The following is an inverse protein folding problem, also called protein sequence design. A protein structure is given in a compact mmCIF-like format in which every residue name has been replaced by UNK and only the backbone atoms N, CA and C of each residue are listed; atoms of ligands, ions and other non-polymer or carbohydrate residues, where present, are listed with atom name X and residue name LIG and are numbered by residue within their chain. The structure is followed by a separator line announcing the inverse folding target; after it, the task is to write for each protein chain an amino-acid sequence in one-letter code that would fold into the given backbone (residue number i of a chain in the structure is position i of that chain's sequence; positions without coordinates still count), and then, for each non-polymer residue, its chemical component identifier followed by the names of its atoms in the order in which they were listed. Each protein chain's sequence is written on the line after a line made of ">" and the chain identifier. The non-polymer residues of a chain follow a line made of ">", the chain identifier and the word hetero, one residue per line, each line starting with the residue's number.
data_IF_781278319408
#
_entry.id   IF_781278319408
#
_cell.length_a   1.000
_cell.length_b   1.000
_cell.length_c   1.000
_cell.angle_alpha   90.00
_cell.angle_beta   90.00
_cell.angle_gamma   90.00
#
_symmetry.space_group_name_H-M   'P 1'
#
loop_
_entity.id
_entity.type
_entity.pdbx_description
1 polymer ?
#
# COMPACT_ATOMS: atom_id res chain seq x y z
N UNK A 1 -0.66 -10.81 -3.00
CA UNK A 1 0.33 -9.30 -3.19
C UNK A 1 0.20 -9.09 -1.79
N UNK A 2 1.48 -8.17 -1.44
CA UNK A 2 1.66 -7.70 -0.11
C UNK A 2 1.38 -7.93 1.26
N UNK A 3 1.78 -9.30 1.59
CA UNK A 3 1.68 -10.45 2.35
C UNK A 3 2.48 -10.08 4.19
N UNK A 4 3.72 -9.27 4.13
CA UNK A 4 4.28 -9.17 4.79
C UNK A 4 3.42 -7.54 5.10
N UNK A 5 3.31 -6.65 4.59
CA UNK A 5 2.46 -5.29 4.75
C UNK A 5 1.18 -5.40 5.63
N UNK A 6 0.29 -6.19 4.93
CA UNK A 6 -1.13 -6.90 5.70
C UNK A 6 -0.59 -7.07 6.99
N UNK A 7 0.10 -7.96 7.54
CA UNK A 7 0.56 -8.16 8.65
C UNK A 7 0.89 -7.58 9.91
N UNK A 8 2.15 -6.72 9.01
CA UNK A 8 2.50 -5.48 9.72
C UNK A 8 0.73 -4.81 9.95
N UNK A 9 0.12 -3.85 9.16
CA UNK A 9 -1.46 -3.50 9.57
C UNK A 9 -1.75 -3.74 10.76
N UNK A 10 -2.50 -5.33 10.36
CA UNK A 10 -3.07 -5.49 11.28
C UNK A 10 -2.20 -5.68 12.72
N UNK A 11 -1.21 -6.27 12.53
CA UNK A 11 -0.05 -6.34 13.99
C UNK A 11 -0.18 -4.97 14.42
N UNK A 12 -0.42 -4.16 14.35
CA UNK A 12 -0.74 -2.31 14.62
C UNK A 12 -2.00 -1.85 14.84
N UNK A 13 -2.85 -2.45 14.90
CA UNK A 13 -4.50 -2.12 14.82
C UNK A 13 -4.76 -1.04 13.48
N UNK A 14 -3.94 -1.19 12.69
CA UNK A 14 -4.37 -0.32 11.27
C UNK A 14 -5.76 -1.24 10.70
N UNK A 15 -6.67 -0.49 10.32
CA UNK A 15 -7.08 -1.41 9.43
C UNK A 15 -6.87 -1.06 7.77
N UNK A 16 -7.63 -1.86 6.74
CA UNK A 16 -7.04 -1.54 5.79
C UNK A 16 -8.43 -2.84 4.96
N UNK A 17 -8.16 -1.89 3.81
CA UNK A 17 -9.58 -2.89 2.75
C UNK A 17 -8.63 -3.12 1.27
N UNK A 18 -8.95 -4.06 0.66
CA UNK A 18 -8.98 -4.39 -0.72
C UNK A 18 -9.75 -3.88 -1.79
N UNK A 19 -8.86 -3.44 -2.54
CA UNK A 19 -9.77 -2.49 -3.74
C UNK A 19 -8.62 -3.19 -5.26
N UNK A 20 -9.27 -4.26 -6.02
CA UNK A 20 -8.92 -4.58 -7.37
C UNK A 20 -9.63 -3.78 -8.45
N UNK A 21 -8.46 -2.79 -8.80
CA UNK A 21 -8.59 -2.17 -10.19
C UNK A 21 -8.24 -3.07 -11.16
N UNK A 22 -8.91 -2.79 -12.39
CA UNK A 22 -8.44 -3.28 -14.18
C UNK A 22 -8.86 -2.15 -14.91
N UNK A 23 -7.48 -1.32 -15.04
CA UNK A 23 -7.22 -0.50 -15.52
C UNK A 23 -7.85 -0.87 -17.52
N UNK A 24 -8.91 -0.03 -17.46
CA UNK A 24 -9.15 -0.09 -19.51
C UNK A 24 -8.51 -0.47 -19.96
N UNK A 25 -7.38 0.18 -20.59
CA UNK A 25 -6.54 0.29 -21.06
C UNK A 25 -4.86 0.00 -21.30
N UNK A 26 -4.37 -0.29 -19.84
CA UNK A 26 -3.14 -0.77 -19.38
C UNK A 26 -2.73 -2.54 -19.44
N UNK A 27 -1.63 -2.71 -19.71
CA UNK A 27 -1.29 -4.29 -19.47
C UNK A 27 -1.08 -4.32 -18.20
N UNK A 28 -0.11 -3.14 -17.35
CA UNK A 28 -0.75 -3.42 -15.67
C UNK A 28 -1.64 -3.81 -15.35
N UNK A 29 -1.80 -4.23 -14.25
CA UNK A 29 -2.96 -4.55 -12.94
C UNK A 29 -2.52 -3.92 -11.96
N UNK A 30 -3.17 -2.76 -10.97
CA UNK A 30 -3.47 -2.32 -10.40
C UNK A 30 -4.27 -3.01 -9.14
N UNK A 31 -3.43 -3.27 -7.66
CA UNK A 31 -3.76 -3.62 -6.92
C UNK A 31 -3.73 -1.75 -5.77
N UNK A 32 -4.89 -1.97 -5.41
CA UNK A 32 -5.14 -0.99 -4.28
C UNK A 32 -5.29 -1.19 -2.96
N UNK A 33 -4.68 -0.74 -2.23
CA UNK A 33 -4.79 -0.75 -0.43
C UNK A 33 -4.99 -0.14 0.30
N UNK A 34 -6.06 0.31 0.55
CA UNK A 34 -6.77 1.72 1.26
C UNK A 34 -6.21 1.29 2.70
N UNK A 35 -6.13 2.01 3.61
CA UNK A 35 -5.70 2.06 5.38
C UNK A 35 -5.98 2.90 6.11
N UNK A 36 -6.07 2.71 7.32
CA UNK A 36 -6.17 3.56 8.36
C UNK A 36 -6.65 3.28 9.75
N UNK A 37 -6.46 4.46 10.54
CA UNK A 37 -6.65 3.68 11.81
C UNK A 37 -8.05 3.35 12.68
N UNK A 38 -8.85 4.15 11.40
CA UNK A 38 -10.70 3.59 11.83
C UNK A 38 -11.13 3.12 10.55
N UNK A 39 -12.15 2.28 10.40
CA UNK A 39 -12.84 1.77 9.29
C UNK A 39 -13.49 2.83 8.29
N UNK A 40 -13.73 4.26 8.98
CA UNK A 40 -14.58 5.15 8.14
C UNK A 40 -13.31 6.18 7.37
N UNK A 41 -12.26 6.18 8.15
CA UNK A 41 -11.31 7.22 7.68
C UNK A 41 -9.91 5.95 7.06
N UNK A 42 -9.98 5.45 6.48
CA UNK A 42 -9.13 5.15 5.43
C UNK A 42 -8.47 5.89 4.48
N UNK A 43 -7.54 7.18 4.57
CA UNK A 43 -7.37 8.20 3.94
C UNK A 43 -6.17 8.09 2.75
N UNK A 44 -5.32 6.66 4.05
CA UNK A 44 -4.23 6.66 2.99
C UNK A 44 -4.10 5.71 2.31
N UNK A 45 -3.27 4.83 1.05
CA UNK A 45 -3.75 3.96 0.11
C UNK A 45 -2.26 3.82 -0.41
N UNK A 46 -2.16 2.00 -0.90
CA UNK A 46 -1.06 1.77 -1.29
C UNK A 46 -1.87 0.94 -2.58
N UNK A 47 -0.74 1.76 -3.72
CA UNK A 47 -1.16 1.38 -5.09
C UNK A 47 -0.15 0.41 -5.93
N UNK A 48 -0.23 -0.37 -6.24
CA UNK A 48 0.74 -1.61 -6.45
C UNK A 48 0.37 -1.77 -8.04
N UNK A 49 1.85 -1.45 -8.72
CA UNK A 49 1.51 -1.88 -10.11
C UNK A 49 2.24 -3.28 -10.38
N UNK A 50 1.71 -4.55 -11.13
CA UNK A 50 1.72 -5.22 -11.44
C UNK A 50 1.34 -6.11 -12.68
N UNK A 51 2.76 -6.91 -13.57
CA UNK A 51 2.91 -7.80 -14.61
C UNK A 51 2.29 -9.19 -14.07
N UNK A 52 2.47 -10.31 -14.84
CA UNK A 52 2.34 -11.48 -14.59
C UNK A 52 3.42 -11.79 -15.70
N UNK A 53 4.43 -12.81 -15.47
CA UNK A 53 5.58 -12.88 -16.01
C UNK A 53 5.04 -14.47 -17.04
N UNK A 54 5.68 -15.14 -18.30
CA UNK A 54 5.63 -15.79 -18.83
C UNK A 54 4.68 -16.98 -18.09
N UNK A 55 5.45 -17.26 -16.72
CA UNK A 55 5.10 -18.38 -15.65
C UNK A 55 3.89 -18.44 -15.50
N UNK A 56 2.77 -17.12 -15.65
CA UNK A 56 1.42 -16.47 -14.65
C UNK A 56 2.12 -16.03 -13.04
N UNK A 57 3.22 -15.77 -12.82
CA UNK A 57 4.01 -15.39 -11.64
C UNK A 57 3.80 -13.99 -11.88
N UNK A 58 3.71 -13.31 -10.30
CA UNK A 58 2.76 -11.52 -10.27
C UNK A 58 4.00 -11.26 -9.94
N UNK A 59 4.76 -10.35 -10.61
CA UNK A 59 6.01 -9.39 -10.66
C UNK A 59 5.22 -8.40 -10.34
N UNK A 60 5.49 -7.88 -9.24
CA UNK A 60 5.37 -6.38 -8.67
C UNK A 60 6.62 -5.40 -9.36
N UNK A 61 6.11 -4.44 -10.36
CA UNK A 61 6.99 -3.76 -10.80
C UNK A 61 7.01 -2.24 -9.88
N UNK A 62 6.17 -1.78 -9.26
CA UNK A 62 6.37 -0.40 -8.51
C UNK A 62 4.99 -0.36 -7.76
N UNK A 63 5.54 0.55 -6.17
CA UNK A 63 4.85 0.18 -4.93
C UNK A 63 4.13 1.80 -4.97
N UNK A 64 3.52 2.21 -4.92
CA UNK A 64 2.79 3.90 -4.50
C UNK A 64 2.20 4.36 -3.33
N UNK A 65 2.85 4.36 -2.34
CA UNK A 65 2.46 5.24 -1.06
C UNK A 65 1.82 6.45 -1.52
N UNK A 66 0.40 6.83 -0.95
CA UNK A 66 -0.08 8.06 -1.43
C UNK A 66 -0.57 7.89 0.42
N UNK A 67 -0.18 8.90 1.31
CA UNK A 67 -0.54 9.34 2.18
C UNK A 67 -1.39 10.76 2.11
N UNK A 68 -2.88 10.81 2.93
CA UNK A 68 -3.55 12.20 3.25
C UNK A 68 -2.74 12.98 3.37
N UNK A 69 -2.82 14.41 2.66
CA UNK A 69 -1.85 15.67 2.97
C UNK A 69 -0.46 15.35 1.85
N UNK A 70 -0.16 14.29 1.47
CA UNK A 70 0.96 14.07 0.39
C UNK A 70 0.85 14.76 -0.93
N UNK A 71 1.40 15.88 -1.70
CA UNK A 71 1.20 16.13 -2.78
C UNK A 71 1.45 15.23 -3.82
N UNK A 72 3.27 14.75 -3.74
CA UNK A 72 3.83 13.37 -4.64
C UNK A 72 3.55 12.16 -3.74
N UNK A 73 3.25 11.09 -4.66
CA UNK A 73 3.47 9.57 -3.53
C UNK A 73 4.94 9.33 -3.68
N UNK A 74 5.34 8.33 -2.85
CA UNK A 74 6.40 8.10 -2.82
C UNK A 74 6.38 6.60 -3.29
N UNK A 75 7.46 6.32 -4.07
CA UNK A 75 7.31 5.03 -4.93
C UNK A 75 8.37 4.24 -4.36
N UNK A 76 8.08 3.12 -4.20
CA UNK A 76 9.49 1.85 -4.16
C UNK A 76 9.10 0.71 -4.86
N UNK A 77 10.28 -0.09 -5.02
CA UNK A 77 10.57 -1.50 -6.36
C UNK A 77 9.73 -2.63 -5.74
N UNK A 78 9.87 -2.51 -4.23
CA UNK A 78 9.53 -3.96 -3.64
C UNK A 78 8.67 -4.00 -2.02
N UNK A 79 7.81 -4.90 -1.90
CA UNK A 79 7.11 -5.19 -0.06
C UNK A 79 8.89 -5.01 0.67
N UNK A 80 9.85 -4.98 0.75
CA UNK A 80 10.55 -5.16 1.79
C UNK A 80 11.02 -3.71 1.98
N UNK A 81 10.90 -2.63 0.79
CA UNK A 81 11.51 -1.66 0.94
C UNK A 81 10.43 -0.55 2.01
N UNK A 82 8.95 -0.87 1.32
CA UNK A 82 8.00 -0.48 1.32
C UNK A 82 8.01 -0.69 3.10
N UNK A 83 7.85 -1.98 3.61
CA UNK A 83 8.03 -2.34 4.61
C UNK A 83 9.32 -1.86 5.64
N UNK A 84 10.28 -1.37 5.43
CA UNK A 84 11.24 -0.97 5.85
C UNK A 84 10.86 0.63 6.23
N UNK A 85 10.04 1.38 5.21
CA UNK A 85 9.70 2.55 5.34
C UNK A 85 8.75 2.92 6.15
N UNK A 86 7.84 1.52 6.22
CA UNK A 86 6.36 1.40 7.27
C UNK A 86 7.00 1.82 8.67
N UNK A 87 7.77 0.51 9.32
CA UNK A 87 8.36 0.69 10.49
C UNK A 87 9.09 1.44 10.75
N UNK A 88 10.19 2.33 10.42
CA UNK A 88 10.61 3.41 10.21
C UNK A 88 9.46 4.67 10.53
N UNK A 89 8.23 5.15 9.87
CA UNK A 89 7.33 5.97 10.43
C UNK A 89 6.34 5.58 11.52
N UNK A 90 5.88 4.06 11.88
CA UNK A 90 4.98 4.09 12.45
C UNK A 90 4.25 4.96 13.38
N UNK A 91 5.63 5.58 14.41
CA UNK A 91 5.15 6.33 15.34
C UNK A 91 5.10 8.05 15.07
N UNK A 92 5.16 8.00 13.68
CA UNK A 92 4.51 9.32 13.17
C UNK A 92 3.20 9.24 12.55
N UNK A 93 2.89 7.57 11.92
CA UNK A 93 0.92 7.80 11.93
C UNK A 93 0.46 7.47 12.84
N UNK A 94 0.82 7.04 14.28
CA UNK A 94 -0.56 7.17 15.57
C UNK A 94 -0.33 8.38 16.03
N UNK A 95 0.63 9.28 15.85
CA UNK A 95 1.05 10.78 16.35
C UNK A 95 0.35 11.68 15.37
N UNK A 96 0.31 11.50 14.25
CA UNK A 96 -0.53 12.65 13.19
C UNK A 96 -1.73 12.41 13.31
N UNK A 97 -2.58 10.96 13.79
CA UNK A 97 -4.10 10.53 13.26
C UNK A 97 -4.50 10.92 14.80
N UNK A 98 -4.16 11.36 15.72
CA UNK A 98 -4.67 11.69 17.43
C UNK A 98 -4.83 13.39 17.22
N UNK A 99 -4.52 14.19 16.45
CA UNK A 99 -4.87 15.61 16.54
C UNK A 99 -5.96 15.27 15.65
#
# INVERSE_FOLDING_TARGET
>A
MLGKTKKFLRANHIFYEKEHVNPLMETEKVYVLKFGLTPEKMEHRFTVEHSYTWTGRIKINKISLRLHGQQHPREFHNEAELLHYLKKHIKHFEKNNKK
#
